data_IF_176554271985
#
_entry.id   IF_176554271985
#
_cell.length_a   1.000
_cell.length_b   1.000
_cell.length_c   1.000
_cell.angle_alpha   90.00
_cell.angle_beta   90.00
_cell.angle_gamma   90.00
#
_symmetry.space_group_name_H-M   'P 1'
#
loop_
_entity.id
_entity.type
_entity.pdbx_description
1 polymer ?
#
# COMPACT_ATOMS: atom_id res chain seq x y z
N UNK A 1 -42.31 36.45 49.31
CA UNK A 1 -40.88 36.34 48.62
C UNK A 1 -41.31 36.88 47.30
N UNK A 2 -40.39 38.03 47.32
CA UNK A 2 -41.02 38.89 46.11
C UNK A 2 -40.24 37.98 44.88
N UNK A 3 -41.56 38.04 43.99
CA UNK A 3 -40.85 37.03 42.48
C UNK A 3 -39.93 37.70 41.73
N UNK A 4 -39.49 39.03 41.70
CA UNK A 4 -38.43 39.76 40.92
C UNK A 4 -37.23 39.27 41.05
N UNK A 5 -37.07 39.34 42.68
CA UNK A 5 -35.81 38.67 42.88
C UNK A 5 -35.31 36.81 42.79
N UNK A 6 -36.55 35.97 42.92
CA UNK A 6 -36.30 34.78 42.34
C UNK A 6 -35.58 34.79 40.82
N UNK A 7 -36.50 35.67 40.26
CA UNK A 7 -36.11 35.49 38.94
C UNK A 7 -34.83 35.88 38.79
N UNK A 8 -34.08 37.09 39.13
CA UNK A 8 -32.51 37.35 39.10
C UNK A 8 -31.48 36.04 39.60
N UNK A 9 -32.09 35.92 40.35
CA UNK A 9 -31.17 34.71 41.40
C UNK A 9 -30.45 33.59 40.40
N UNK A 10 -31.98 33.28 39.41
CA UNK A 10 -32.04 32.02 38.46
C UNK A 10 -30.93 32.50 36.96
N UNK A 11 -31.41 33.81 36.87
CA UNK A 11 -30.80 34.12 35.67
C UNK A 11 -29.47 34.26 36.04
N UNK A 12 -28.92 34.42 37.11
CA UNK A 12 -27.08 34.96 37.32
C UNK A 12 -26.50 33.18 37.57
N UNK A 13 -28.00 32.73 38.26
CA UNK A 13 -27.26 31.02 38.29
C UNK A 13 -26.75 30.25 36.84
N UNK A 14 -28.10 30.62 35.69
CA UNK A 14 -28.10 29.96 34.26
C UNK A 14 -26.30 30.67 33.27
N UNK A 15 -26.13 32.27 34.00
CA UNK A 15 -24.83 33.11 33.48
C UNK A 15 -24.19 32.32 33.95
N UNK A 16 -23.75 31.39 34.88
CA UNK A 16 -22.67 31.02 35.35
C UNK A 16 -22.60 29.62 34.68
N UNK A 17 -23.25 29.17 34.81
CA UNK A 17 -23.67 27.55 33.88
C UNK A 17 -23.32 27.89 32.64
N UNK A 18 -24.10 28.98 32.21
CA UNK A 18 -23.33 29.00 30.21
C UNK A 18 -21.78 29.29 30.54
N UNK A 19 -21.30 30.27 31.46
CA UNK A 19 -19.78 29.95 31.53
C UNK A 19 -19.32 29.26 31.32
N UNK A 20 -19.82 28.19 32.23
CA UNK A 20 -18.79 26.77 32.74
C UNK A 20 -19.00 26.18 31.31
N UNK A 21 -20.00 25.96 30.63
CA UNK A 21 -20.31 25.02 29.52
C UNK A 21 -19.62 25.56 28.51
N UNK A 22 -19.25 27.40 28.20
CA UNK A 22 -18.52 27.86 26.82
C UNK A 22 -16.87 27.18 27.32
N UNK A 23 -16.02 27.31 28.57
CA UNK A 23 -15.15 26.95 29.02
C UNK A 23 -14.95 25.33 28.28
N UNK A 24 -15.74 24.71 28.60
CA UNK A 24 -15.70 23.54 28.62
C UNK A 24 -15.49 23.03 26.85
N UNK A 25 -16.57 23.98 26.28
CA UNK A 25 -16.95 23.90 24.45
C UNK A 25 -15.49 24.04 24.31
N UNK A 26 -14.83 24.88 24.65
CA UNK A 26 -12.94 25.65 23.99
C UNK A 26 -12.50 24.55 24.44
N UNK A 27 -12.51 23.68 25.64
CA UNK A 27 -11.75 22.62 25.99
C UNK A 27 -11.55 21.64 24.96
N UNK A 28 -12.93 21.16 24.38
CA UNK A 28 -13.10 20.62 23.38
C UNK A 28 -12.89 20.74 21.83
N UNK A 29 -12.51 21.55 21.80
CA UNK A 29 -12.50 22.25 20.54
C UNK A 29 -10.40 22.28 19.97
N UNK A 30 -9.92 22.32 21.01
CA UNK A 30 -8.59 22.49 21.22
C UNK A 30 -8.36 21.50 20.98
N UNK A 31 -8.80 20.17 22.25
CA UNK A 31 -8.89 18.66 21.89
C UNK A 31 -8.89 18.20 20.84
N UNK A 32 -10.29 18.48 20.17
CA UNK A 32 -10.36 18.24 18.79
C UNK A 32 -9.35 18.54 17.40
N UNK A 33 -9.22 20.14 17.70
CA UNK A 33 -7.62 20.20 16.61
C UNK A 33 -6.61 19.30 16.82
N UNK A 34 -6.19 19.53 18.38
CA UNK A 34 -4.80 18.71 18.39
C UNK A 34 -5.09 17.02 18.13
N UNK A 35 -6.23 16.72 18.19
CA UNK A 35 -6.34 15.24 17.88
C UNK A 35 -6.72 15.22 16.22
N UNK A 36 -6.74 16.05 15.43
CA UNK A 36 -6.85 16.06 14.58
C UNK A 36 -5.54 16.51 13.62
N UNK A 37 -4.29 17.16 14.15
CA UNK A 37 -2.95 16.87 14.06
C UNK A 37 -2.53 16.14 13.98
N UNK A 38 -2.44 15.07 15.56
CA UNK A 38 -2.00 13.88 14.99
C UNK A 38 -2.18 12.71 14.24
N UNK A 39 -3.46 12.92 13.68
CA UNK A 39 -4.16 12.28 12.61
C UNK A 39 -3.30 12.68 11.57
N UNK A 40 -3.00 13.70 10.87
CA UNK A 40 -2.53 14.42 9.64
C UNK A 40 -1.07 13.91 9.86
N UNK A 41 -0.15 14.07 11.11
CA UNK A 41 0.96 13.21 10.97
C UNK A 41 0.77 11.54 11.12
N UNK A 42 -0.05 11.71 11.99
CA UNK A 42 0.19 9.95 11.44
C UNK A 42 0.11 9.41 9.90
N UNK A 43 -1.00 10.01 9.67
CA UNK A 43 -0.97 9.54 8.13
C UNK A 43 0.27 10.09 6.87
N UNK A 44 0.63 10.94 7.61
CA UNK A 44 1.79 11.04 6.73
C UNK A 44 2.89 10.45 6.81
N UNK A 45 3.31 9.77 8.23
CA UNK A 45 4.52 9.19 9.04
C UNK A 45 4.09 7.44 8.33
N UNK A 46 2.42 7.07 7.73
CA UNK A 46 2.33 5.58 7.31
C UNK A 46 2.26 5.88 5.84
N UNK A 47 2.21 6.76 5.09
CA UNK A 47 2.73 6.72 3.86
C UNK A 47 3.99 7.14 3.78
N UNK A 48 4.89 7.97 4.39
CA UNK A 48 6.22 7.39 4.02
C UNK A 48 6.62 6.26 4.39
N UNK A 49 6.24 5.56 5.28
CA UNK A 49 6.87 3.81 5.70
C UNK A 49 6.08 3.50 5.02
N UNK A 50 4.98 3.51 4.41
CA UNK A 50 4.26 3.00 3.12
C UNK A 50 5.21 3.01 1.53
N UNK A 51 5.75 4.23 1.51
CA UNK A 51 6.12 4.44 0.50
C UNK A 51 7.73 3.86 0.43
N UNK A 52 8.49 3.82 1.61
CA UNK A 52 9.78 2.56 2.16
C UNK A 52 9.19 1.67 1.67
N UNK A 53 8.34 0.77 2.16
CA UNK A 53 7.80 -0.60 2.10
C UNK A 53 7.88 -0.77 0.59
N UNK A 54 6.85 0.21 0.06
CA UNK A 54 7.33 0.37 -1.64
C UNK A 54 8.35 -0.18 -2.48
N UNK A 55 9.45 0.63 -2.18
CA UNK A 55 10.71 0.57 -2.62
C UNK A 55 11.14 -0.61 -2.31
N UNK A 56 11.18 -1.47 -1.28
CA UNK A 56 11.49 -3.14 -1.23
C UNK A 56 10.64 -4.05 -1.99
N UNK A 57 9.85 -3.72 -3.06
CA UNK A 57 9.00 -4.77 -3.85
C UNK A 57 9.91 -5.25 -4.77
N UNK A 58 9.88 -6.74 -4.94
CA UNK A 58 10.60 -7.71 -6.18
C UNK A 58 9.53 -8.07 -6.54
N UNK A 59 9.48 -8.36 -7.77
CA UNK A 59 8.65 -8.90 -8.75
C UNK A 59 8.00 -10.70 -8.54
N UNK A 60 7.21 -10.65 -8.69
CA UNK A 60 6.84 -12.10 -8.96
C UNK A 60 6.39 -12.77 -10.06
N UNK A 61 7.12 -12.84 -11.18
CA UNK A 61 6.77 -13.98 -12.38
C UNK A 61 6.48 -15.71 -11.84
N UNK A 62 5.27 -15.89 -12.42
CA UNK A 62 5.24 -17.07 -12.82
C UNK A 62 5.41 -17.60 -14.43
N UNK A 63 6.52 -18.72 -14.22
CA UNK A 63 7.23 -18.80 -15.55
C UNK A 63 7.06 -20.73 -14.85
N UNK A 64 7.46 -21.13 -16.35
CA UNK A 64 7.23 -22.73 -16.46
C UNK A 64 8.29 -23.34 -15.94
N UNK A 65 9.35 -24.36 -15.37
CA UNK A 65 10.36 -25.00 -15.11
C UNK A 65 11.04 -25.98 -16.03
N UNK A 66 12.14 -25.44 -16.75
CA UNK A 66 12.88 -25.98 -17.67
C UNK A 66 14.02 -25.04 -18.05
N UNK A 67 13.97 -23.97 -18.52
CA UNK A 67 14.40 -23.07 -19.66
C UNK A 67 15.57 -21.92 -18.40
N UNK A 68 15.96 -22.49 -17.62
CA UNK A 68 17.11 -21.33 -16.44
C UNK A 68 18.66 -22.34 -16.74
N UNK A 69 18.24 -23.67 -16.90
CA UNK A 69 19.82 -24.67 -17.14
C UNK A 69 20.27 -24.00 -18.13
N UNK A 70 19.30 -23.13 -19.16
CA UNK A 70 20.19 -23.12 -20.88
C UNK A 70 20.31 -21.23 -20.27
N UNK A 71 19.56 -20.54 -20.25
CA UNK A 71 19.55 -19.17 -20.21
C UNK A 71 19.03 -18.56 -18.68
N UNK A 72 20.13 -17.55 -18.46
CA UNK A 72 19.94 -16.75 -16.99
C UNK A 72 18.24 -16.43 -16.92
N UNK A 73 17.47 -16.06 -15.42
CA UNK A 73 16.50 -15.70 -15.14
C UNK A 73 16.02 -14.34 -15.78
N UNK A 74 17.68 -13.55 -15.94
CA UNK A 74 17.76 -12.29 -16.86
C UNK A 74 16.95 -12.60 -18.03
N UNK A 75 17.24 -13.53 -18.83
CA UNK A 75 17.05 -13.80 -20.18
C UNK A 75 15.64 -13.90 -20.33
N UNK A 76 14.72 -14.20 -19.63
CA UNK A 76 13.40 -14.40 -19.22
C UNK A 76 12.93 -13.16 -19.34
N UNK A 77 13.13 -12.10 -18.18
CA UNK A 77 12.61 -10.70 -18.47
C UNK A 77 12.81 -9.98 -19.18
N UNK A 78 13.78 -10.25 -20.15
CA UNK A 78 14.19 -9.64 -21.65
C UNK A 78 13.26 -10.40 -22.37
N UNK A 79 12.92 -11.35 -22.49
CA UNK A 79 11.57 -11.82 -23.69
C UNK A 79 10.50 -11.57 -22.98
N UNK A 80 9.94 -11.34 -21.92
CA UNK A 80 8.71 -10.63 -21.49
C UNK A 80 8.95 -9.52 -21.96
N UNK A 81 9.77 -8.65 -21.34
CA UNK A 81 9.72 -7.10 -21.54
C UNK A 81 9.87 -7.45 -23.33
N UNK A 82 10.11 -7.79 -24.43
CA UNK A 82 10.77 -7.94 -25.41
C UNK A 82 9.08 -8.06 -26.00
N UNK A 83 8.10 -9.23 -25.66
CA UNK A 83 6.75 -9.62 -26.39
C UNK A 83 5.93 -8.79 -25.64
N UNK A 84 6.27 -8.38 -24.33
CA UNK A 84 4.53 -7.39 -23.76
C UNK A 84 5.18 -6.30 -23.95
N UNK A 85 6.23 -5.38 -23.93
CA UNK A 85 6.34 -3.88 -23.87
C UNK A 85 7.45 -3.41 -24.86
N UNK A 86 7.50 -3.91 -25.70
CA UNK A 86 8.71 -3.68 -26.80
C UNK A 86 9.16 -1.85 -26.85
N UNK A 87 8.33 -1.05 -26.25
CA UNK A 87 9.30 0.42 -26.38
C UNK A 87 9.98 0.27 -24.84
N UNK A 88 9.94 -0.66 -23.85
CA UNK A 88 11.22 -0.90 -22.87
C UNK A 88 12.06 -1.53 -22.87
N UNK A 89 11.93 -2.53 -24.18
CA UNK A 89 13.14 -3.62 -24.21
C UNK A 89 13.83 -2.84 -24.92
N UNK A 90 14.46 -1.71 -24.92
CA UNK A 90 15.08 -0.71 -25.43
C UNK A 90 16.01 0.18 -24.02
N UNK A 91 15.44 -0.84 -22.94
CA UNK A 91 16.19 -0.31 -21.78
C UNK A 91 17.65 -0.59 -20.85
N UNK A 92 18.80 -0.30 -20.92
CA UNK A 92 19.71 -1.60 -20.43
C UNK A 92 19.63 -2.08 -19.43
N UNK A 93 19.98 -3.70 -19.13
CA UNK A 93 19.81 -4.84 -18.43
C UNK A 93 20.56 -4.31 -16.92
N UNK A 94 21.39 -3.03 -16.67
CA UNK A 94 21.83 -2.74 -15.45
C UNK A 94 20.75 -2.16 -13.90
N UNK A 95 19.64 -2.46 -14.74
CA UNK A 95 18.28 -2.48 -13.96
C UNK A 95 17.72 -3.17 -12.88
N UNK A 96 18.09 -4.99 -13.92
CA UNK A 96 17.83 -5.87 -12.40
C UNK A 96 19.13 -5.93 -11.42
N UNK A 97 18.67 -6.24 -10.33
CA UNK A 97 19.80 -6.16 -9.22
C UNK A 97 19.75 -7.46 -9.36
N UNK A 98 18.45 -8.60 -9.11
CA UNK A 98 18.79 -10.00 -8.77
C UNK A 98 17.65 -10.69 -9.80
N UNK A 99 17.94 -11.94 -10.00
CA UNK A 99 16.81 -12.76 -10.49
C UNK A 99 16.94 -14.04 -10.21
N UNK A 100 16.10 -14.46 -9.31
CA UNK A 100 15.89 -15.43 -8.73
C UNK A 100 14.84 -16.68 -8.51
N UNK A 101 14.82 -18.12 -8.62
CA UNK A 101 13.60 -19.08 -8.44
C UNK A 101 13.10 -19.19 -6.75
N UNK A 102 12.22 -18.67 -6.51
CA UNK A 102 11.64 -19.10 -4.83
C UNK A 102 10.56 -20.32 -5.22
N UNK A 103 10.60 -21.30 -4.40
CA UNK A 103 11.86 -21.70 -3.37
C UNK A 103 13.08 -22.23 -4.32
N UNK A 104 14.36 -21.94 -3.44
CA UNK A 104 15.88 -22.66 -4.43
C UNK A 104 15.41 -23.80 -4.60
N UNK A 105 15.33 -24.69 -4.27
CA UNK A 105 15.20 -26.59 -4.11
C UNK A 105 13.71 -26.43 -4.36
N UNK A 106 13.89 -27.67 -5.50
CA UNK A 106 12.72 -28.25 -6.29
C UNK A 106 12.18 -29.26 -5.43
N UNK A 107 10.55 -29.20 -5.62
CA UNK A 107 10.31 -30.09 -4.68
C UNK A 107 9.82 -30.99 -5.46
N UNK A 108 9.73 -32.29 -6.01
CA UNK A 108 9.33 -32.98 -6.77
C UNK A 108 7.75 -33.69 -5.98
N UNK A 109 7.26 -33.48 -4.93
CA UNK A 109 5.93 -33.50 -4.63
C UNK A 109 4.83 -32.65 -4.95
N UNK A 110 5.21 -31.32 -5.77
CA UNK A 110 4.80 -30.34 -6.20
C UNK A 110 4.30 -29.92 -7.90
N UNK A 111 3.49 -30.30 -8.24
CA UNK A 111 3.42 -30.35 -9.95
C UNK A 111 2.73 -28.59 -9.93
N UNK A 112 3.17 -27.96 -9.68
CA UNK A 112 2.34 -26.02 -9.45
C UNK A 112 4.65 -25.09 -9.65
N UNK A 113 4.24 -25.06 -11.06
CA UNK A 113 5.22 -23.79 -11.71
C UNK A 113 5.82 -23.04 -10.43
N UNK A 114 7.02 -22.89 -10.05
CA UNK A 114 7.57 -22.00 -9.51
C UNK A 114 7.79 -20.36 -9.71
N UNK A 115 7.82 -19.50 -8.89
CA UNK A 115 8.05 -18.29 -8.72
C UNK A 115 9.26 -17.92 -8.73
N UNK A 116 9.78 -16.75 -10.26
CA UNK A 116 10.85 -16.22 -9.79
C UNK A 116 10.83 -14.89 -9.27
N UNK A 117 11.48 -14.84 -8.71
CA UNK A 117 11.61 -13.24 -8.13
C UNK A 117 12.75 -12.68 -8.58
N UNK A 118 12.43 -11.10 -9.31
CA UNK A 118 13.02 -10.27 -9.80
C UNK A 118 13.12 -9.07 -9.61
N UNK A 119 14.34 -8.88 -8.93
CA UNK A 119 14.66 -7.31 -8.39
C UNK A 119 14.67 -6.18 -9.73
N UNK A 120 13.75 -5.36 -9.89
CA UNK A 120 14.34 -3.78 -10.44
C UNK A 120 14.50 -2.75 -9.34
N UNK A 121 15.29 -1.95 -10.25
CA UNK A 121 15.57 -0.55 -9.26
C UNK A 121 15.06 0.55 -9.84
N UNK A 122 14.61 0.41 -10.85
CA UNK A 122 14.17 2.07 -11.52
C UNK A 122 13.11 1.85 -12.83
N UNK A 123 12.90 1.20 -13.30
CA UNK A 123 11.60 1.03 -14.28
C UNK A 123 10.26 0.27 -13.71
N UNK A 124 10.86 0.19 -12.48
CA UNK A 124 10.00 -0.78 -12.00
C UNK A 124 8.21 -0.65 -11.84
N UNK A 125 8.20 0.52 -11.75
CA UNK A 125 6.70 1.34 -11.47
C UNK A 125 6.28 1.61 -13.03
N UNK A 126 6.95 1.90 -14.01
CA UNK A 126 6.22 1.77 -15.36
C UNK A 126 6.01 0.27 -15.73
N UNK A 127 6.61 -0.67 -15.54
CA UNK A 127 6.40 -1.60 -15.81
C UNK A 127 4.76 -2.51 -14.99
N UNK A 128 5.19 -2.30 -13.88
CA UNK A 128 4.01 -2.55 -13.34
C UNK A 128 2.53 -1.85 -13.41
N UNK A 129 2.95 -0.57 -14.46
CA UNK A 129 1.28 0.37 -14.60
C UNK A 129 1.66 -0.24 -15.85
N UNK A 130 2.97 -0.41 -16.65
CA UNK A 130 1.64 -1.31 -17.98
C UNK A 130 1.13 -2.53 -17.93
N UNK A 131 1.65 -3.26 -17.36
CA UNK A 131 1.38 -4.56 -16.82
C UNK A 131 0.05 -4.73 -15.97
N UNK A 132 -0.66 -3.82 -15.56
CA UNK A 132 -1.77 -3.27 -15.18
C UNK A 132 -3.20 -2.88 -16.19
N UNK A 133 -2.91 -1.95 -17.01
CA UNK A 133 -3.12 -1.82 -18.38
C UNK A 133 -3.26 -2.27 -19.10
N UNK A 134 -2.12 -3.67 -19.39
CA UNK A 134 -2.29 -4.71 -19.98
C UNK A 134 -2.84 -5.79 -19.93
N UNK A 135 -4.37 -6.32 -20.19
CA UNK A 135 -5.27 -7.56 -20.05
C UNK A 135 -4.75 -8.26 -19.65
N UNK A 136 -3.61 -9.00 -20.55
CA UNK A 136 -2.78 -10.63 -20.49
C UNK A 136 -1.40 -10.28 -20.42
N UNK A 137 -0.23 -10.75 -20.39
CA UNK A 137 1.09 -11.13 -20.63
C UNK A 137 1.30 -12.28 -20.90
N UNK A 138 1.91 -12.58 -21.84
CA UNK A 138 2.62 -13.91 -21.96
C UNK A 138 4.10 -13.81 -22.41
N UNK A 139 4.11 -14.80 -22.55
CA UNK A 139 5.93 -15.31 -22.39
C UNK A 139 5.88 -16.83 -23.47
N UNK A 140 6.58 -16.60 -24.27
CA UNK A 140 6.45 -17.50 -25.53
C UNK A 140 5.11 -18.13 -25.52
N UNK A 141 4.16 -17.19 -25.73
CA UNK A 141 2.38 -17.66 -26.04
C UNK A 141 1.98 -18.06 -24.60
N UNK A 142 2.80 -18.80 -23.42
CA UNK A 142 2.11 -19.08 -22.43
C UNK A 142 1.54 -17.76 -21.53
N UNK A 143 0.28 -17.84 -21.14
CA UNK A 143 -0.27 -16.59 -20.49
C UNK A 143 0.75 -16.31 -18.42
N UNK A 144 0.94 -15.49 -18.48
CA UNK A 144 1.83 -15.43 -16.86
C UNK A 144 1.09 -14.14 -16.36
N UNK A 145 1.73 -14.25 -14.96
CA UNK A 145 0.78 -13.10 -14.29
C UNK A 145 2.39 -12.39 -13.44
N UNK A 146 2.32 -11.02 -13.50
CA UNK A 146 3.50 -10.39 -13.13
C UNK A 146 2.43 -9.17 -11.80
N UNK A 147 3.37 -9.88 -10.66
CA UNK A 147 2.80 -8.91 -9.40
C UNK A 147 4.03 -8.64 -8.63
N UNK A 148 3.84 -7.18 -7.99
CA UNK A 148 4.69 -7.12 -7.04
C UNK A 148 4.38 -8.26 -5.72
N UNK A 149 6.00 -8.76 -5.58
CA UNK A 149 6.01 -9.38 -3.95
C UNK A 149 6.26 -8.07 -2.77
N UNK A 150 5.41 -8.05 -1.92
CA UNK A 150 5.30 -7.48 -0.47
C UNK A 150 5.67 -8.42 0.50
N UNK A 151 6.35 -7.89 1.45
CA UNK A 151 6.62 -8.57 2.63
C UNK A 151 5.63 -9.26 3.13
N UNK A 152 5.56 -9.96 4.04
CA UNK A 152 4.20 -10.50 5.07
C UNK A 152 3.63 -9.39 5.63
N UNK A 153 4.62 -8.49 6.65
CA UNK A 153 4.15 -7.75 7.17
C UNK A 153 3.79 -6.50 6.10
N UNK A 154 4.47 -6.51 5.11
CA UNK A 154 3.82 -5.48 4.19
C UNK A 154 2.28 -5.80 3.55
N UNK A 155 2.21 -6.84 3.46
CA UNK A 155 0.73 -7.67 2.81
C UNK A 155 -0.28 -7.32 4.02
N UNK A 156 0.32 -7.27 5.51
CA UNK A 156 -0.69 -7.27 6.68
C UNK A 156 -0.92 -5.79 7.14
N UNK A 157 -0.58 -4.91 6.97
CA UNK A 157 -0.28 -3.55 6.83
C UNK A 157 -0.99 -3.12 5.90
N UNK A 158 -1.01 -3.50 4.69
CA UNK A 158 -1.82 -2.99 3.50
C UNK A 158 -3.76 -3.77 4.63
N UNK A 159 -3.72 -4.99 4.38
CA UNK A 159 -4.91 -5.58 5.23
C UNK A 159 -5.73 -4.48 5.93
N UNK A 160 -5.28 -4.43 6.98
CA UNK A 160 -5.20 -3.88 8.28
C UNK A 160 -5.58 -2.27 8.21
N UNK A 161 -4.70 -1.61 7.43
CA UNK A 161 -5.28 -0.51 6.47
C UNK A 161 -6.34 -0.39 5.69
N UNK A 162 -6.62 -1.42 4.59
CA UNK A 162 -7.70 -1.76 4.08
C UNK A 162 -9.10 -1.71 4.91
N UNK A 163 -9.06 -2.45 5.93
CA UNK A 163 -10.20 -2.58 6.78
C UNK A 163 -10.44 -1.20 7.86
N UNK A 164 -9.35 -0.46 8.19
CA UNK A 164 -9.30 0.64 9.01
C UNK A 164 -9.95 1.86 7.77
N UNK A 165 -9.88 1.91 6.87
CA UNK A 165 -10.11 2.65 5.75
C UNK A 165 -11.65 2.76 5.49
N UNK A 166 -12.00 1.17 5.10
CA UNK A 166 -13.60 0.29 5.02
C UNK A 166 -14.48 0.98 6.30
N UNK A 167 -13.35 1.25 7.69
CA UNK A 167 -14.17 1.13 9.18
C UNK A 167 -14.47 3.09 8.82
N UNK A 168 -13.78 3.83 8.80
CA UNK A 168 -13.83 4.99 8.59
C UNK A 168 -15.02 5.29 7.71
N UNK A 169 -14.54 4.73 6.15
CA UNK A 169 -15.86 5.47 5.25
C UNK A 169 -17.15 5.13 5.48
N UNK A 170 -17.48 3.88 6.13
CA UNK A 170 -18.62 3.35 6.73
C UNK A 170 -19.29 4.38 8.19
N UNK A 171 -17.99 5.10 8.55
CA UNK A 171 -19.02 5.88 9.83
C UNK A 171 -19.02 7.58 9.28
N UNK A 172 -19.00 7.38 8.05
CA UNK A 172 -19.01 9.32 7.47
C UNK A 172 -18.45 10.12 7.83
N UNK A 173 -17.18 9.70 8.68
CA UNK A 173 -15.78 10.41 8.77
C UNK A 173 -15.29 11.34 7.75
#
# INVERSE_FOLDING_TARGET
KNPLEAAHSRIQEAEEEISNVEDRVAKITDAEQKREERLKTNEESLRETWDNVKHTKSYIIRVPDGEEREKGTENIFQGITAENFPHMAKEPLTQIQEAQRVPYKINPRRNTLRHTLIKLTKIKDKILKAAREKKQITYKGTPIRLSADFSAEALQARREWHDTLSVMKGKNL
#
